data_IF_972594123602
#
_entry.id   IF_972594123602
#
_cell.length_a   1.000
_cell.length_b   1.000
_cell.length_c   1.000
_cell.angle_alpha   90.00
_cell.angle_beta   90.00
_cell.angle_gamma   90.00
#
_symmetry.space_group_name_H-M   'P 1'
#
loop_
_entity.id
_entity.type
_entity.pdbx_description
1 polymer ?
#
# COMPACT_ATOMS: atom_id res chain seq x y z
N UNK A 1 17.35 11.53 -35.87
CA UNK A 1 16.04 11.71 -35.68
C UNK A 1 15.06 10.90 -34.22
N UNK A 2 15.80 9.94 -33.50
CA UNK A 2 15.40 8.73 -32.56
C UNK A 2 14.38 10.06 -31.52
N UNK A 3 15.34 11.31 -31.04
CA UNK A 3 15.30 12.11 -29.60
C UNK A 3 13.75 12.89 -29.97
N UNK A 4 13.63 13.43 -31.57
CA UNK A 4 12.73 14.15 -32.08
C UNK A 4 11.13 12.94 -31.37
N UNK A 5 11.38 11.54 -32.58
CA UNK A 5 10.17 11.20 -32.20
C UNK A 5 10.17 10.58 -30.26
N UNK A 6 11.15 10.27 -29.53
CA UNK A 6 10.41 9.94 -28.48
C UNK A 6 9.82 11.11 -27.53
N UNK A 7 10.17 12.59 -27.69
CA UNK A 7 9.54 13.34 -27.39
C UNK A 7 8.50 13.40 -27.65
N UNK A 8 8.17 13.15 -28.97
CA UNK A 8 6.56 13.30 -29.24
C UNK A 8 5.72 11.49 -28.88
N UNK A 9 6.18 10.90 -28.36
CA UNK A 9 5.33 9.91 -27.67
C UNK A 9 5.34 9.94 -25.75
N UNK A 10 6.71 10.70 -25.45
CA UNK A 10 6.57 10.51 -24.03
C UNK A 10 6.72 11.88 -23.43
N UNK A 11 6.49 12.98 -23.87
CA UNK A 11 6.74 14.55 -23.71
C UNK A 11 8.56 14.50 -23.54
N UNK A 12 8.66 15.97 -23.63
CA UNK A 12 10.30 16.52 -23.87
C UNK A 12 10.50 16.21 -21.94
N UNK A 13 11.64 15.73 -21.89
CA UNK A 13 12.50 15.55 -20.44
C UNK A 13 12.31 17.28 -20.04
N UNK A 14 12.36 17.77 -18.80
CA UNK A 14 12.52 18.98 -18.26
C UNK A 14 14.62 18.95 -17.83
N UNK A 15 14.80 19.95 -18.21
CA UNK A 15 16.16 19.81 -18.32
C UNK A 15 16.50 20.71 -17.31
N UNK A 16 17.37 20.30 -16.05
CA UNK A 16 17.84 21.31 -14.90
C UNK A 16 18.72 22.64 -15.24
N UNK A 17 18.93 22.86 -16.22
CA UNK A 17 19.73 24.43 -17.44
C UNK A 17 18.86 24.94 -18.07
N UNK A 18 17.36 24.54 -18.04
CA UNK A 18 16.63 25.62 -19.27
C UNK A 18 15.83 25.98 -17.87
N UNK A 19 15.73 27.17 -17.97
CA UNK A 19 14.77 28.05 -17.12
C UNK A 19 13.47 28.64 -17.90
N UNK A 20 12.49 27.01 -18.47
CA UNK A 20 11.35 27.29 -18.69
C UNK A 20 9.92 27.38 -18.29
N UNK A 21 10.07 27.05 -16.95
CA UNK A 21 8.93 27.08 -15.75
C UNK A 21 8.65 25.27 -15.78
N UNK A 22 8.70 24.74 -16.78
CA UNK A 22 8.62 23.29 -16.69
C UNK A 22 8.78 22.10 -15.87
N UNK A 23 10.05 22.74 -14.93
CA UNK A 23 10.25 22.08 -13.57
C UNK A 23 8.65 22.13 -12.80
N UNK A 24 8.78 23.30 -12.24
CA UNK A 24 7.53 23.84 -11.62
C UNK A 24 5.95 22.95 -12.13
N UNK A 25 6.20 22.87 -13.20
CA UNK A 25 4.63 22.44 -13.70
C UNK A 25 4.78 20.75 -13.20
N UNK A 26 5.99 20.13 -13.94
CA UNK A 26 6.03 18.74 -13.69
C UNK A 26 5.97 18.32 -11.71
N UNK A 27 6.41 19.24 -11.14
CA UNK A 27 6.03 18.98 -9.63
C UNK A 27 4.60 18.76 -8.98
N UNK A 28 4.00 17.21 -8.73
CA UNK A 28 3.15 17.24 -7.97
C UNK A 28 2.19 18.43 -7.29
N UNK A 29 0.97 18.52 -7.25
CA UNK A 29 0.59 19.68 -6.82
C UNK A 29 0.53 18.99 -5.28
N UNK A 30 0.59 19.93 -3.90
CA UNK A 30 0.80 19.35 -2.55
C UNK A 30 -0.83 19.35 -2.00
N UNK A 31 -1.16 20.57 -2.57
CA UNK A 31 -2.62 21.25 -1.70
C UNK A 31 -3.33 19.78 -0.79
N UNK A 32 -4.46 18.82 -1.52
CA UNK A 32 -4.22 17.86 -0.99
C UNK A 32 -3.99 17.19 -0.04
N UNK A 33 -2.34 17.16 0.16
CA UNK A 33 -1.72 15.93 0.64
C UNK A 33 -1.38 16.69 1.95
N UNK A 34 -1.52 17.77 2.29
CA UNK A 34 -1.37 19.31 3.02
C UNK A 34 -3.27 19.19 3.88
N UNK A 35 -4.00 19.39 2.78
CA UNK A 35 -5.55 19.26 4.04
C UNK A 35 -5.44 17.95 4.46
N UNK A 36 -5.34 16.94 3.83
CA UNK A 36 -5.72 15.74 4.31
C UNK A 36 -4.88 15.74 5.61
N UNK A 37 -3.35 16.24 6.23
CA UNK A 37 -3.00 16.15 7.17
C UNK A 37 -3.78 17.01 7.82
N UNK A 38 -4.44 18.15 8.01
CA UNK A 38 -5.02 18.80 9.06
C UNK A 38 -6.23 18.46 9.38
N UNK A 39 -6.82 17.98 8.35
CA UNK A 39 -8.01 17.25 8.78
C UNK A 39 -8.33 15.71 8.90
N UNK A 40 -7.12 15.27 9.07
CA UNK A 40 -7.07 13.91 9.72
C UNK A 40 -7.50 13.57 10.50
N UNK A 41 -8.74 12.55 10.65
CA UNK A 41 -9.43 11.72 12.14
C UNK A 41 -7.96 11.39 12.91
N UNK A 42 -8.09 11.82 14.25
CA UNK A 42 -6.80 11.40 15.00
C UNK A 42 -6.78 9.90 15.22
N UNK A 43 -7.60 9.36 14.57
CA UNK A 43 -7.50 7.65 14.66
C UNK A 43 -6.39 7.12 13.41
N UNK A 44 -6.53 8.40 12.41
CA UNK A 44 -5.72 7.68 11.39
C UNK A 44 -3.79 8.18 11.25
N UNK A 45 -4.07 9.46 12.45
CA UNK A 45 -2.46 9.87 12.49
C UNK A 45 -1.58 9.52 13.17
N UNK A 46 -0.35 9.36 12.89
CA UNK A 46 0.42 8.15 13.39
C UNK A 46 0.97 8.73 14.06
N UNK A 47 1.21 7.38 15.63
CA UNK A 47 1.48 7.25 16.65
C UNK A 47 0.08 7.35 17.39
N UNK A 48 -1.00 7.42 16.74
CA UNK A 48 -2.53 7.56 17.54
C UNK A 48 -3.13 5.68 17.92
N UNK A 49 -2.92 5.50 19.44
CA UNK A 49 -3.20 4.11 20.14
C UNK A 49 -4.66 4.50 20.12
N UNK A 50 -5.15 3.26 19.67
CA UNK A 50 -6.98 2.85 19.86
C UNK A 50 -7.20 1.67 20.24
N UNK A 51 -7.20 1.30 21.89
CA UNK A 51 -7.63 0.33 21.95
C UNK A 51 -8.80 -1.39 21.44
N UNK A 52 -10.07 -0.46 21.28
CA UNK A 52 -10.51 -0.94 20.54
C UNK A 52 -10.25 -1.49 19.32
N UNK A 53 -9.49 -0.32 18.16
CA UNK A 53 -9.13 -1.38 16.76
C UNK A 53 -8.11 -2.12 17.16
N UNK A 54 -6.90 -2.03 18.45
CA UNK A 54 -6.36 -3.03 18.59
C UNK A 54 -6.82 -4.58 18.91
N UNK A 55 -7.59 -4.06 19.76
CA UNK A 55 -8.64 -5.62 20.25
C UNK A 55 -9.42 -5.95 19.13
N UNK A 56 -9.86 -5.52 18.13
CA UNK A 56 -10.61 -6.13 16.79
C UNK A 56 -9.43 -6.73 16.39
N UNK A 57 -8.53 -6.37 16.01
CA UNK A 57 -7.08 -6.40 15.05
C UNK A 57 -6.61 -7.59 15.50
N UNK A 58 -6.64 -8.15 16.79
CA UNK A 58 -6.17 -9.01 17.66
C UNK A 58 -7.32 -10.10 17.62
N UNK A 59 -8.40 -10.14 17.93
CA UNK A 59 -10.06 -11.08 17.20
C UNK A 59 -9.68 -11.72 16.16
N UNK A 60 -9.53 -10.70 15.32
CA UNK A 60 -9.19 -10.92 13.73
C UNK A 60 -8.03 -11.83 13.55
N UNK A 61 -7.04 -11.47 13.73
CA UNK A 61 -5.40 -12.46 13.83
C UNK A 61 -5.75 -14.05 14.49
N UNK A 62 -6.43 -13.44 15.79
CA UNK A 62 -6.59 -15.12 16.46
C UNK A 62 -7.81 -16.14 15.37
N UNK A 63 -8.84 -15.64 14.97
CA UNK A 63 -9.71 -16.13 13.86
C UNK A 63 -9.08 -16.65 12.80
N UNK A 64 -7.83 -16.10 12.37
CA UNK A 64 -7.00 -16.29 11.13
C UNK A 64 -6.15 -17.48 11.31
N UNK A 65 -5.61 -17.70 12.75
CA UNK A 65 -4.91 -18.42 13.18
C UNK A 65 -5.20 -19.76 13.51
N UNK A 66 -6.67 -19.49 14.20
CA UNK A 66 -7.60 -20.80 14.08
C UNK A 66 -7.79 -22.06 12.79
N UNK A 67 -8.20 -21.00 11.72
CA UNK A 67 -8.61 -21.49 10.54
C UNK A 67 -7.15 -22.27 10.04
N UNK A 68 -6.05 -21.15 9.89
CA UNK A 68 -5.09 -21.67 9.38
C UNK A 68 -4.72 -23.40 10.26
N UNK A 69 -4.79 -23.14 11.90
CA UNK A 69 -4.38 -24.37 12.31
C UNK A 69 -5.41 -25.89 12.00
N UNK A 70 -6.81 -25.39 12.02
CA UNK A 70 -7.91 -26.47 11.30
C UNK A 70 -7.32 -27.08 10.01
N UNK A 71 -7.45 -25.96 9.07
CA UNK A 71 -6.46 -26.45 7.88
C UNK A 71 -5.47 -27.24 7.73
N UNK A 72 -4.59 -27.08 8.16
CA UNK A 72 -3.34 -27.96 8.72
C UNK A 72 -3.46 -29.22 9.43
N UNK A 73 -4.31 -29.20 10.46
CA UNK A 73 -5.00 -30.58 10.85
C UNK A 73 -5.46 -31.41 10.10
N UNK A 74 -6.51 -30.70 8.90
CA UNK A 74 -7.32 -31.44 7.97
C UNK A 74 -6.58 -31.96 7.02
N UNK A 75 -5.28 -31.59 6.82
CA UNK A 75 -4.04 -31.68 5.99
C UNK A 75 -2.94 -32.92 6.54
N UNK A 76 -2.48 -33.24 7.94
CA UNK A 76 -2.10 -33.63 8.59
C UNK A 76 -2.98 -35.28 8.83
N UNK A 77 -4.38 -35.37 8.36
CA UNK A 77 -5.06 -36.26 9.06
C UNK A 77 -5.01 -37.58 7.97
N UNK A 78 -4.86 -37.30 6.88
CA UNK A 78 -5.33 -38.28 5.76
C UNK A 78 -4.44 -39.84 5.34
N UNK A 79 -3.31 -39.47 6.17
CA UNK A 79 -2.29 -40.32 5.83
C UNK A 79 -1.78 -41.80 7.00
N UNK A 80 -2.88 -42.43 6.75
CA UNK A 80 -3.45 -44.00 6.87
C UNK A 80 -3.88 -44.98 7.82
N UNK A 81 -4.70 -45.18 6.52
CA UNK A 81 -5.62 -46.64 6.84
C UNK A 81 -5.88 -47.18 5.28
N UNK A 82 -5.06 -47.84 5.05
CA UNK A 82 -5.27 -49.00 3.96
C UNK A 82 -3.80 -50.15 3.96
N UNK A 83 -4.25 -51.30 4.84
CA UNK A 83 -3.71 -52.81 4.56
C UNK A 83 -3.92 -53.42 5.84
N UNK A 84 -5.07 -53.70 5.89
CA UNK A 84 -5.16 -55.44 6.04
C UNK A 84 -6.14 -56.12 5.66
#
# INVERSE_FOLDING_TARGET
MLHRLRNSLFGRAVRPREATGRRALARPLQGKALTDWYWMPPNQSPGFHSEEDEYELRRALNRRHTKEAEAEAADAGGGKKKKK
#
